data_IF_244981210022
#
_entry.id   IF_244981210022
#
_cell.length_a   1.000
_cell.length_b   1.000
_cell.length_c   1.000
_cell.angle_alpha   90.00
_cell.angle_beta   90.00
_cell.angle_gamma   90.00
#
_symmetry.space_group_name_H-M   'P 1'
#
loop_
_entity.id
_entity.type
_entity.pdbx_description
1 polymer ?
#
# COMPACT_ATOMS: atom_id res chain seq x y z
N UNK A 1 -23.64 -5.34 -3.58
CA UNK A 1 -22.18 -6.16 -2.87
C UNK A 1 -21.41 -5.23 -2.91
N UNK A 2 -21.09 -3.97 -2.44
CA UNK A 2 -19.65 -3.13 -2.40
C UNK A 2 -18.71 -4.03 -1.68
N UNK A 3 -17.84 -4.29 -2.10
CA UNK A 3 -16.86 -5.21 -1.40
C UNK A 3 -15.72 -3.75 -0.94
N UNK A 4 -15.26 -3.55 0.54
CA UNK A 4 -14.89 -2.63 1.34
C UNK A 4 -13.77 -3.06 0.45
N UNK A 5 -12.82 -2.75 -0.07
CA UNK A 5 -11.25 -2.47 -0.02
C UNK A 5 -10.65 -2.04 1.38
N UNK A 6 -10.02 -2.65 2.08
CA UNK A 6 -9.33 -1.84 3.19
C UNK A 6 -8.27 -1.12 2.42
N UNK A 7 -8.89 0.13 2.14
CA UNK A 7 -7.50 1.39 2.49
C UNK A 7 -6.83 1.12 3.48
N UNK A 8 -5.65 0.79 3.49
CA UNK A 8 -4.46 1.15 4.64
C UNK A 8 -5.27 2.31 5.42
N UNK A 9 -5.99 2.47 6.22
CA UNK A 9 -6.35 3.32 6.72
C UNK A 9 -5.31 4.41 7.29
N UNK A 10 -4.57 5.37 6.66
CA UNK A 10 -4.35 6.59 7.13
C UNK A 10 -5.01 6.77 8.88
N UNK A 11 -4.23 5.86 9.80
CA UNK A 11 -4.21 6.06 11.19
C UNK A 11 -3.43 7.33 11.07
N UNK A 12 -4.49 8.53 10.95
CA UNK A 12 -4.14 9.51 11.58
C UNK A 12 -3.81 9.39 13.00
N UNK A 13 -2.69 9.14 13.61
CA UNK A 13 -2.50 8.98 15.32
C UNK A 13 -2.28 10.61 15.47
N UNK A 14 -3.70 10.94 15.68
CA UNK A 14 -4.10 11.92 16.89
C UNK A 14 -3.85 10.91 18.17
N UNK A 15 -3.28 11.50 18.67
CA UNK A 15 -2.83 10.72 20.08
C UNK A 15 -3.80 11.92 20.98
N UNK A 16 -4.81 11.22 21.93
CA UNK A 16 -5.33 12.43 22.99
C UNK A 16 -3.88 12.03 24.24
N UNK A 17 -3.35 12.87 24.62
CA UNK A 17 -2.60 13.29 25.77
C UNK A 17 -3.59 12.36 26.54
N UNK A 18 -3.38 10.74 27.02
CA UNK A 18 -3.55 10.43 28.21
C UNK A 18 -2.79 10.25 29.58
N UNK A 19 -2.93 10.59 30.36
CA UNK A 19 -2.17 10.90 31.67
C UNK A 19 -1.32 9.32 32.14
N UNK A 20 -0.40 9.49 32.50
CA UNK A 20 0.77 7.99 33.21
C UNK A 20 -0.10 7.85 34.50
N UNK A 21 -0.42 6.65 34.48
CA UNK A 21 -0.57 6.06 35.64
C UNK A 21 0.61 4.79 35.68
N UNK A 22 1.74 5.31 36.99
CA UNK A 22 2.99 4.58 36.59
C UNK A 22 2.69 2.66 37.21
N UNK A 23 3.43 2.06 36.73
CA UNK A 23 3.05 0.73 36.52
C UNK A 23 5.17 0.36 36.71
N UNK A 24 5.74 -0.22 37.70
CA UNK A 24 6.89 -0.24 38.33
C UNK A 24 7.47 -1.60 37.15
N UNK A 25 8.81 -1.56 37.20
CA UNK A 25 9.76 -2.20 36.42
C UNK A 25 10.05 -3.37 37.27
N UNK A 26 10.03 -4.18 36.02
CA UNK A 26 10.93 -5.64 36.26
C UNK A 26 11.57 -6.13 34.99
N UNK A 27 13.00 -5.93 35.67
CA UNK A 27 14.06 -6.73 34.89
C UNK A 27 14.06 -8.17 34.12
N UNK A 28 14.55 -8.49 33.34
CA UNK A 28 14.49 -9.87 32.86
C UNK A 28 15.61 -10.78 33.74
N UNK A 29 15.21 -12.09 33.98
CA UNK A 29 16.33 -13.08 34.94
C UNK A 29 15.79 -14.05 33.64
N UNK A 30 16.47 -14.87 32.47
CA UNK A 30 15.82 -15.96 31.98
C UNK A 30 16.73 -17.18 32.36
N UNK A 31 16.46 -18.01 33.45
CA UNK A 31 16.43 -19.59 34.29
C UNK A 31 16.23 -20.45 33.55
N UNK A 32 17.00 -20.84 33.29
CA UNK A 32 16.93 -22.25 32.47
C UNK A 32 16.57 -23.60 33.62
N UNK A 33 15.41 -24.04 33.59
CA UNK A 33 14.95 -25.16 34.21
C UNK A 33 13.78 -26.14 33.57
N UNK A 34 13.99 -26.91 32.47
CA UNK A 34 13.60 -28.70 32.79
C UNK A 34 12.32 -28.49 33.48
N UNK A 35 11.43 -28.92 33.25
CA UNK A 35 10.30 -29.98 34.08
C UNK A 35 9.63 -30.86 32.54
N UNK A 36 9.92 -32.46 32.83
CA UNK A 36 9.59 -33.39 32.20
C UNK A 36 7.77 -33.24 32.85
N UNK A 37 7.52 -33.99 31.97
CA UNK A 37 5.67 -34.96 32.20
C UNK A 37 4.45 -34.16 32.76
N UNK A 38 3.48 -34.53 32.30
CA UNK A 38 2.39 -34.14 32.03
C UNK A 38 1.37 -34.83 31.06
N UNK A 39 0.41 -35.14 31.20
CA UNK A 39 -0.32 -36.93 30.63
C UNK A 39 -1.32 -36.04 29.38
N UNK A 40 -1.89 -36.91 28.04
CA UNK A 40 -2.20 -36.62 27.26
C UNK A 40 -3.87 -36.88 27.90
N UNK A 41 -4.87 -36.18 28.12
CA UNK A 41 -5.88 -35.83 28.58
C UNK A 41 -7.42 -35.16 27.39
N UNK A 42 -7.69 -35.46 26.05
CA UNK A 42 -9.22 -35.45 25.79
C UNK A 42 -9.55 -34.13 25.39
N UNK A 43 -9.69 -33.81 24.33
CA UNK A 43 -10.11 -32.61 23.33
C UNK A 43 -10.65 -33.61 22.16
N UNK A 44 -12.00 -34.22 22.55
CA UNK A 44 -12.45 -34.91 21.50
C UNK A 44 -13.68 -34.38 21.77
N UNK A 45 -14.47 -33.30 21.27
CA UNK A 45 -16.18 -33.07 21.40
C UNK A 45 -16.02 -31.56 21.20
N UNK A 46 -16.12 -31.03 20.28
CA UNK A 46 -16.47 -29.56 19.62
C UNK A 46 -17.00 -30.14 18.51
N UNK A 47 -17.60 -31.07 17.60
CA UNK A 47 -17.88 -31.08 16.27
C UNK A 47 -19.79 -31.31 16.71
N UNK A 48 -19.95 -29.81 16.68
CA UNK A 48 -21.34 -29.44 16.67
C UNK A 48 -22.15 -28.77 15.62
N UNK A 49 -22.84 -29.12 14.54
CA UNK A 49 -24.18 -28.70 14.18
C UNK A 49 -23.61 -27.16 13.18
N UNK A 50 -23.16 -27.94 11.90
CA UNK A 50 -23.04 -26.82 10.64
C UNK A 50 -24.18 -27.67 10.22
N UNK A 51 -25.19 -26.73 9.60
CA UNK A 51 -26.21 -26.99 8.60
C UNK A 51 -26.05 -27.20 7.54
N UNK A 52 -26.25 -28.24 6.91
CA UNK A 52 -25.92 -28.66 5.55
C UNK A 52 -27.62 -28.66 4.73
N UNK A 53 -27.49 -27.65 4.31
CA UNK A 53 -29.12 -27.24 3.30
C UNK A 53 -28.36 -28.14 1.90
N UNK A 54 -29.19 -29.03 1.99
CA UNK A 54 -29.06 -30.06 0.98
C UNK A 54 -29.37 -28.84 -0.48
N UNK A 55 -28.00 -29.30 -1.37
CA UNK A 55 -28.38 -28.68 -2.31
C UNK A 55 -27.53 -30.11 -2.90
N UNK A 56 -28.87 -30.95 -3.69
CA UNK A 56 -29.25 -31.48 -4.80
C UNK A 56 -29.51 -31.41 -5.93
N UNK A 57 -28.04 -30.90 -6.52
CA UNK A 57 -28.03 -30.31 -7.89
C UNK A 57 -27.35 -31.95 -8.25
N UNK A 58 -28.10 -32.65 -9.57
CA UNK A 58 -27.69 -33.18 -10.81
C UNK A 58 -26.32 -33.31 -10.95
N UNK A 59 -25.71 -34.36 -10.66
CA UNK A 59 -24.51 -35.98 -10.98
C UNK A 59 -24.16 -35.22 -12.40
N UNK A 60 -23.29 -35.62 -12.73
CA UNK A 60 -22.59 -35.83 -14.07
C UNK A 60 -22.37 -34.48 -15.02
N UNK A 61 -21.65 -33.46 -14.41
CA UNK A 61 -20.74 -33.17 -15.39
C UNK A 61 -19.40 -33.60 -14.89
N UNK A 62 -19.15 -33.97 -16.73
CA UNK A 62 -17.84 -34.44 -16.53
C UNK A 62 -16.70 -33.24 -16.43
N UNK A 63 -15.82 -33.36 -15.64
CA UNK A 63 -14.67 -32.35 -14.68
C UNK A 63 -13.49 -32.64 -15.64
N UNK A 64 -13.36 -31.55 -16.45
CA UNK A 64 -12.21 -31.61 -17.98
C UNK A 64 -11.22 -30.82 -16.66
N UNK A 65 -10.19 -31.92 -16.84
CA UNK A 65 -9.00 -31.97 -15.59
C UNK A 65 -7.94 -30.85 -16.01
N UNK A 66 -8.15 -30.12 -17.43
CA UNK A 66 -7.89 -28.35 -17.87
C UNK A 66 -7.82 -26.97 -17.05
N UNK A 67 -9.13 -27.08 -16.94
CA UNK A 67 -9.68 -26.15 -16.48
C UNK A 67 -9.59 -25.15 -14.82
N UNK A 68 -9.25 -26.15 -13.82
CA UNK A 68 -8.80 -25.91 -12.66
C UNK A 68 -7.42 -25.42 -12.89
N UNK A 69 -6.27 -26.08 -14.23
CA UNK A 69 -5.03 -25.91 -13.82
C UNK A 69 -5.07 -24.21 -14.29
N UNK A 70 -5.65 -23.79 -15.81
CA UNK A 70 -5.57 -22.50 -16.64
C UNK A 70 -6.12 -21.50 -15.17
N UNK A 71 -7.25 -21.39 -14.35
CA UNK A 71 -7.45 -21.02 -13.56
C UNK A 71 -6.56 -21.29 -12.43
N UNK A 72 -5.92 -21.45 -11.47
CA UNK A 72 -4.66 -21.43 -10.81
C UNK A 72 -3.38 -20.70 -11.46
N UNK A 73 -3.40 -20.78 -12.73
CA UNK A 73 -2.16 -20.40 -13.60
C UNK A 73 -2.44 -18.41 -13.47
N UNK A 74 -3.57 -18.19 -13.74
CA UNK A 74 -4.43 -16.80 -13.74
C UNK A 74 -4.47 -16.37 -12.76
N UNK A 75 -4.59 -17.00 -11.17
CA UNK A 75 -4.58 -16.50 -10.01
C UNK A 75 -3.50 -15.74 -9.54
N UNK A 76 -2.40 -17.01 -9.79
CA UNK A 76 -0.49 -17.09 -9.57
C UNK A 76 -0.21 -15.73 -10.20
N UNK A 77 -0.44 -15.48 -11.49
CA UNK A 77 -0.47 -14.20 -12.24
C UNK A 77 -0.48 -13.07 -11.96
N UNK A 78 -2.04 -12.84 -11.52
CA UNK A 78 -2.38 -11.57 -10.89
C UNK A 78 -1.65 -11.62 -9.63
N UNK A 79 -1.21 -12.64 -8.78
CA UNK A 79 -0.94 -12.57 -7.29
C UNK A 79 0.59 -11.69 -7.52
N UNK A 80 1.52 -12.41 -8.65
CA UNK A 80 2.86 -12.15 -8.96
C UNK A 80 2.95 -10.72 -9.33
N UNK A 81 2.04 -10.10 -9.87
CA UNK A 81 1.75 -8.92 -10.35
C UNK A 81 1.35 -7.98 -9.53
N UNK A 82 0.45 -8.17 -8.71
CA UNK A 82 -0.16 -7.42 -7.78
C UNK A 82 1.38 -7.22 -6.44
N UNK A 83 1.74 -7.94 -6.53
CA UNK A 83 3.34 -8.33 -5.48
C UNK A 83 4.03 -7.55 -6.00
N UNK A 84 4.64 -7.19 -7.21
CA UNK A 84 5.51 -6.50 -8.00
C UNK A 84 5.57 -5.12 -7.88
N UNK A 85 4.13 -4.88 -8.10
CA UNK A 85 3.44 -3.26 -8.18
C UNK A 85 3.94 -2.66 -7.00
N UNK A 86 3.13 -3.48 -5.67
CA UNK A 86 3.37 -3.43 -4.22
C UNK A 86 4.92 -2.91 -3.65
N UNK A 87 5.92 -3.77 -4.18
CA UNK A 87 7.24 -4.04 -3.85
C UNK A 87 7.99 -2.84 -4.49
N UNK A 88 7.37 -2.41 -5.99
CA UNK A 88 7.76 -0.65 -6.55
C UNK A 88 7.55 0.33 -5.67
N UNK A 89 6.58 0.35 -5.18
CA UNK A 89 6.04 1.32 -4.62
C UNK A 89 6.91 1.74 -3.30
N UNK A 90 7.21 0.49 -2.64
CA UNK A 90 8.29 0.18 -1.15
C UNK A 90 9.57 0.94 -2.21
N UNK A 91 9.81 0.26 -3.10
CA UNK A 91 11.11 0.86 -3.44
C UNK A 91 11.10 2.43 -3.61
N UNK A 92 10.70 2.88 -4.24
CA UNK A 92 10.18 4.73 -4.07
C UNK A 92 10.50 4.94 -2.97
N UNK A 93 9.52 4.81 -2.26
CA UNK A 93 9.39 5.03 -0.91
C UNK A 93 10.49 5.11 0.05
N UNK A 94 11.24 3.83 -0.35
CA UNK A 94 12.29 3.65 0.14
C UNK A 94 13.55 4.45 -0.24
N UNK A 95 13.58 4.85 -1.18
CA UNK A 95 14.28 6.41 -1.98
C UNK A 95 14.35 7.19 -1.88
N UNK A 96 13.19 7.85 -1.24
CA UNK A 96 12.66 8.39 -0.88
C UNK A 96 13.26 9.26 0.73
N UNK A 97 12.71 7.81 1.49
CA UNK A 97 13.98 8.04 2.63
C UNK A 97 14.94 8.20 2.98
N UNK A 98 15.71 7.14 2.08
CA UNK A 98 17.49 6.69 2.23
C UNK A 98 17.73 8.10 2.03
N UNK A 99 17.53 9.38 1.13
CA UNK A 99 17.37 10.05 0.70
C UNK A 99 17.26 11.30 1.74
N UNK A 100 16.38 11.35 2.23
CA UNK A 100 15.46 12.64 3.19
C UNK A 100 15.53 12.33 4.34
N UNK A 101 15.29 11.71 4.91
CA UNK A 101 15.61 11.09 6.73
C UNK A 101 16.74 11.65 7.47
N UNK A 102 16.71 12.41 8.68
CA UNK A 102 17.78 12.94 9.12
C UNK A 102 18.05 11.70 10.24
N UNK A 103 17.15 10.99 10.59
CA UNK A 103 18.44 9.13 11.02
C UNK A 103 18.63 8.36 10.50
N UNK A 104 20.15 8.63 10.76
CA UNK A 104 20.87 7.54 10.18
C UNK A 104 20.23 5.91 10.22
N UNK A 105 19.70 5.56 11.36
CA UNK A 105 18.81 4.43 11.83
C UNK A 105 17.84 4.24 10.59
N UNK A 106 16.85 5.32 10.33
CA UNK A 106 15.46 4.93 9.44
C UNK A 106 16.40 5.03 7.89
N UNK A 107 17.82 5.39 7.58
CA UNK A 107 18.00 5.60 6.00
C UNK A 107 18.35 4.15 6.07
N UNK A 108 19.14 3.03 7.02
CA UNK A 108 19.74 2.25 7.30
C UNK A 108 18.18 0.92 7.05
N UNK A 109 17.34 1.14 7.18
CA UNK A 109 16.21 0.62 7.37
C UNK A 109 15.39 0.84 6.19
N UNK A 110 15.39 1.98 5.34
CA UNK A 110 15.04 2.32 4.31
C UNK A 110 16.07 1.38 2.81
N UNK A 111 17.20 1.69 2.97
CA UNK A 111 18.33 0.93 2.52
C UNK A 111 18.43 -0.58 1.97
N UNK A 112 17.82 -1.20 3.39
CA UNK A 112 17.32 -2.74 3.76
C UNK A 112 16.48 -2.93 2.89
N UNK A 113 15.09 -2.37 3.44
CA UNK A 113 14.04 -2.25 2.47
C UNK A 113 14.52 -2.41 0.62
N UNK A 114 14.61 -0.76 0.47
CA UNK A 114 14.99 -1.32 -1.36
C UNK A 114 15.53 -1.99 -1.56
N UNK A 115 16.46 -2.87 -0.67
CA UNK A 115 17.30 -4.05 -1.61
C UNK A 115 16.61 -5.02 -1.41
N UNK A 116 15.89 -5.22 -0.42
CA UNK A 116 14.83 -6.61 -0.33
C UNK A 116 14.03 -7.07 -1.12
N UNK A 117 13.44 -5.41 -2.04
CA UNK A 117 12.08 -5.27 -2.15
C UNK A 117 12.75 -5.45 -4.24
N UNK A 118 13.66 -5.05 -4.39
CA UNK A 118 14.87 -5.42 -5.58
C UNK A 118 15.15 -6.77 -5.83
N UNK A 119 15.18 -7.13 -4.72
CA UNK A 119 15.65 -8.83 -5.09
C UNK A 119 14.33 -9.27 -5.23
N UNK A 120 13.06 -9.64 -4.75
CA UNK A 120 12.00 -9.89 -4.45
C UNK A 120 11.34 -9.79 -6.03
N UNK A 121 11.30 -8.49 -6.17
CA UNK A 121 10.72 -7.90 -8.13
C UNK A 121 11.93 -8.74 -9.23
N UNK A 122 13.17 -9.22 -8.99
CA UNK A 122 14.10 -10.10 -9.67
C UNK A 122 13.86 -11.24 -9.67
N UNK A 123 13.17 -11.60 -8.60
CA UNK A 123 12.86 -13.44 -8.90
C UNK A 123 11.36 -13.55 -8.85
N UNK A 124 10.12 -12.52 -8.91
CA UNK A 124 9.36 -12.39 -9.49
C UNK A 124 9.50 -12.80 -10.67
N UNK A 125 10.40 -11.89 -11.69
CA UNK A 125 10.21 -11.10 -13.32
C UNK A 125 11.15 -12.73 -13.90
N UNK A 126 11.93 -13.39 -13.07
CA UNK A 126 12.49 -14.45 -13.20
C UNK A 126 12.08 -15.58 -13.50
N UNK A 127 10.66 -16.10 -12.29
CA UNK A 127 10.00 -17.09 -12.38
C UNK A 127 9.09 -16.89 -13.05
N UNK A 128 8.56 -15.84 -13.46
CA UNK A 128 7.19 -15.14 -14.38
C UNK A 128 7.62 -14.48 -15.13
N UNK A 129 7.90 -14.65 -16.49
CA UNK A 129 8.09 -13.45 -17.35
C UNK A 129 7.64 -12.32 -17.82
N UNK A 130 6.33 -13.29 -17.69
CA UNK A 130 5.17 -12.21 -18.30
C UNK A 130 5.26 -11.37 -17.46
N UNK A 131 5.18 -10.41 -15.68
CA UNK A 131 5.67 -9.55 -15.43
C UNK A 131 6.77 -8.36 -16.04
N UNK A 132 7.49 -8.74 -16.87
CA UNK A 132 8.37 -7.68 -17.87
C UNK A 132 7.33 -6.99 -18.47
N UNK A 133 6.18 -7.06 -18.71
CA UNK A 133 5.24 -6.53 -19.54
C UNK A 133 4.51 -5.43 -18.39
N UNK A 134 4.11 -5.56 -17.36
CA UNK A 134 3.71 -4.87 -15.95
C UNK A 134 5.29 -3.84 -15.47
N UNK A 135 5.79 -4.08 -15.74
CA UNK A 135 7.05 -3.40 -15.53
C UNK A 135 7.03 -2.00 -16.35
N UNK A 136 7.02 -2.01 -17.89
CA UNK A 136 6.94 -1.07 -18.43
C UNK A 136 5.41 -0.10 -18.11
N UNK A 137 4.71 -0.74 -17.74
CA UNK A 137 3.52 -0.17 -17.16
C UNK A 137 3.66 1.21 -16.10
N UNK A 138 4.56 0.33 -15.18
CA UNK A 138 4.78 1.66 -14.26
C UNK A 138 5.55 2.99 -14.41
N UNK A 139 6.09 2.80 -15.28
CA UNK A 139 7.50 3.97 -16.02
C UNK A 139 7.56 4.69 -16.90
N UNK A 140 6.68 4.98 -17.54
CA UNK A 140 6.16 5.71 -18.74
C UNK A 140 5.07 6.81 -18.53
N UNK A 141 4.17 7.04 -17.66
CA UNK A 141 2.74 7.74 -17.13
C UNK A 141 3.21 9.39 -16.56
N UNK A 142 4.47 9.51 -16.91
CA UNK A 142 4.40 11.06 -16.35
C UNK A 142 5.02 12.15 -17.29
N UNK A 143 4.98 11.72 -18.25
CA UNK A 143 4.78 12.34 -20.00
C UNK A 143 3.93 12.64 -20.45
N UNK A 144 2.58 11.98 -20.20
CA UNK A 144 1.75 12.02 -20.90
C UNK A 144 0.75 13.01 -20.60
N UNK A 145 0.30 13.40 -19.45
CA UNK A 145 -0.47 14.24 -18.41
C UNK A 145 -0.38 15.67 -18.26
N UNK A 146 0.28 16.36 -19.37
CA UNK A 146 0.45 17.71 -20.06
C UNK A 146 0.28 18.10 -20.59
N UNK A 147 -0.51 17.39 -21.34
CA UNK A 147 -0.56 17.22 -23.33
C UNK A 147 -2.61 17.79 -23.81
N UNK A 148 -3.44 17.47 -22.81
CA UNK A 148 -5.09 17.80 -22.71
C UNK A 148 -5.67 18.90 -22.20
N UNK A 149 -4.80 19.64 -21.18
CA UNK A 149 -5.05 20.99 -20.56
C UNK A 149 -5.19 22.25 -20.99
N UNK A 150 -4.09 22.09 -21.95
CA UNK A 150 -3.81 23.59 -23.03
C UNK A 150 -4.86 23.31 -23.57
N UNK A 151 -6.15 22.68 -24.14
CA UNK A 151 -7.08 23.66 -25.29
C UNK A 151 -8.58 23.98 -24.74
N UNK A 152 -7.99 24.09 -23.76
CA UNK A 152 -9.53 24.75 -22.98
C UNK A 152 -9.47 26.22 -22.17
N UNK A 153 -8.26 26.72 -22.89
CA UNK A 153 -8.38 28.09 -21.92
C UNK A 153 -7.68 29.40 -23.06
N UNK A 154 -9.01 29.44 -24.14
CA UNK A 154 -9.01 30.34 -25.80
C UNK A 154 -10.61 30.63 -25.64
N UNK A 155 -10.86 30.94 -24.84
CA UNK A 155 -12.42 31.71 -25.04
C UNK A 155 -12.95 32.11 -23.76
N UNK A 156 -11.89 33.13 -22.62
CA UNK A 156 -12.35 33.53 -21.54
C UNK A 156 -12.13 35.32 -21.67
N UNK A 157 -12.34 35.66 -22.91
CA UNK A 157 -12.01 36.80 -23.43
C UNK A 157 -13.10 37.41 -24.46
N UNK A 158 -14.30 37.38 -24.51
CA UNK A 158 -15.34 37.93 -25.14
C UNK A 158 -16.84 38.44 -24.08
N UNK A 159 -16.49 39.28 -23.34
CA UNK A 159 -17.37 39.41 -22.32
C UNK A 159 -17.46 40.54 -22.03
N UNK A 160 -17.12 41.53 -22.65
CA UNK A 160 -17.40 42.67 -22.79
C UNK A 160 -17.80 43.82 -23.54
N UNK A 161 -18.59 43.16 -24.57
CA UNK A 161 -19.49 43.88 -25.69
C UNK A 161 -21.22 43.41 -26.07
N UNK A 162 -22.10 43.61 -25.58
CA UNK A 162 -23.21 44.21 -25.88
C UNK A 162 -24.44 43.97 -24.84
N UNK A 163 -24.86 44.85 -24.38
CA UNK A 163 -26.18 45.74 -24.10
C UNK A 163 -27.15 45.47 -25.49
N UNK A 164 -27.89 44.89 -25.51
CA UNK A 164 -28.94 45.21 -26.19
C UNK A 164 -30.37 43.66 -26.92
N UNK A 165 -31.33 44.22 -26.21
CA UNK A 165 -32.71 43.86 -26.85
C UNK A 165 -33.27 42.82 -27.48
N UNK A 166 -34.14 42.27 -27.07
CA UNK A 166 -34.76 40.92 -28.03
C UNK A 166 -35.74 41.12 -28.82
N UNK A 167 -35.47 39.89 -29.97
CA UNK A 167 -36.70 40.00 -30.69
C UNK A 167 -36.56 38.54 -31.55
N UNK A 168 -37.18 37.54 -31.46
CA UNK A 168 -37.35 36.71 -32.76
C UNK A 168 -36.56 36.51 -34.10
N UNK A 169 -36.20 35.02 -33.92
CA UNK A 169 -36.31 34.32 -35.40
C UNK A 169 -36.51 32.91 -34.94
N UNK A 170 -37.26 32.07 -36.03
CA UNK A 170 -37.48 30.75 -36.03
C UNK A 170 -36.71 30.07 -36.67
N UNK A 171 -36.45 28.25 -36.50
CA UNK A 171 -36.12 27.96 -37.75
C UNK A 171 -34.33 27.42 -38.31
N UNK A 172 -34.17 26.50 -38.76
CA UNK A 172 -33.59 25.37 -39.54
C UNK A 172 -32.07 26.01 -39.73
N UNK A 173 -31.46 24.61 -39.43
CA UNK A 173 -30.44 24.09 -40.54
C UNK A 173 -29.92 22.81 -39.80
N UNK A 174 -30.80 21.67 -40.55
CA UNK A 174 -29.88 20.59 -41.00
C UNK A 174 -28.96 20.86 -42.50
N UNK A 175 -27.45 20.73 -42.05
CA UNK A 175 -27.09 20.05 -43.01
C UNK A 175 -25.56 19.87 -43.17
N UNK A 176 -24.62 18.69 -43.41
CA UNK A 176 -23.54 18.40 -44.08
C UNK A 176 -22.67 18.58 -43.36
N UNK A 177 -21.88 17.59 -43.00
CA UNK A 177 -20.23 17.27 -43.04
C UNK A 177 -19.87 16.09 -43.05
N UNK A 178 -20.65 15.60 -44.51
CA UNK A 178 -20.08 13.98 -44.92
C UNK A 178 -19.12 13.93 -46.21
N UNK A 179 -17.32 14.22 -46.05
CA UNK A 179 -16.85 14.27 -46.90
C UNK A 179 -15.71 13.14 -46.31
N UNK A 180 -16.19 12.04 -47.07
CA UNK A 180 -15.46 11.26 -48.16
C UNK A 180 -14.22 11.01 -47.88
N UNK A 181 -13.08 10.36 -47.17
CA UNK A 181 -12.04 9.56 -47.96
C UNK A 181 -12.28 8.06 -47.71
N UNK A 182 -12.32 7.55 -49.02
CA UNK A 182 -12.17 5.57 -49.08
C UNK A 182 -10.60 5.83 -49.97
N UNK A 183 -10.74 4.70 -49.87
CA UNK A 183 -9.04 4.44 -50.55
C UNK A 183 -7.92 4.46 -49.38
N UNK A 184 -7.07 3.38 -48.30
CA UNK A 184 -5.96 3.07 -48.03
C UNK A 184 -6.37 1.45 -48.12
N UNK A 185 -5.45 0.70 -49.21
CA UNK A 185 -5.62 -0.79 -48.86
C UNK A 185 -4.15 -0.98 -47.97
N UNK A 186 -4.60 -1.12 -46.88
CA UNK A 186 -3.74 -1.66 -45.67
C UNK A 186 -3.03 -3.33 -46.25
N UNK A 187 -1.47 -2.61 -45.40
CA UNK A 187 -0.83 -3.94 -45.97
C UNK A 187 -1.16 -5.05 -44.89
N UNK A 188 -1.28 -6.43 -45.29
CA UNK A 188 -2.00 -7.77 -44.42
C UNK A 188 -0.45 -7.50 -43.69
N UNK A 189 -1.09 -7.34 -42.35
CA UNK A 189 -0.19 -7.27 -41.09
C UNK A 189 -0.87 -8.59 -40.36
N UNK A 190 0.15 -9.47 -40.75
CA UNK A 190 -0.15 -10.86 -39.68
C UNK A 190 0.11 -10.98 -38.73
N UNK A 191 -0.83 -10.22 -38.16
CA UNK A 191 -1.64 -9.75 -36.24
C UNK A 191 -1.64 -11.34 -35.76
N UNK A 192 -0.28 -11.73 -35.45
CA UNK A 192 -0.83 -12.65 -34.18
C UNK A 192 -2.04 -12.42 -33.29
N UNK A 193 -3.20 -12.74 -33.37
CA UNK A 193 -4.15 -11.92 -32.82
C UNK A 193 -4.59 -12.66 -31.05
N UNK A 194 -3.29 -12.74 -30.59
CA UNK A 194 -3.79 -13.22 -29.38
C UNK A 194 -5.32 -12.26 -28.98
N UNK A 195 -6.26 -13.67 -28.63
CA UNK A 195 -6.99 -13.16 -28.29
C UNK A 195 -7.08 -12.35 -27.01
N UNK A 196 -7.67 -11.06 -27.20
CA UNK A 196 -7.55 -9.93 -25.88
C UNK A 196 -7.83 -10.71 -24.80
N UNK A 197 -6.99 -10.96 -23.96
CA UNK A 197 -7.06 -11.29 -22.51
C UNK A 197 -7.78 -10.79 -21.30
N UNK A 198 -9.22 -10.48 -21.69
CA UNK A 198 -10.16 -9.19 -20.92
C UNK A 198 -10.70 -10.03 -20.16
N UNK A 199 -10.14 -11.03 -19.59
CA UNK A 199 -10.72 -11.48 -18.48
C UNK A 199 -10.53 -11.03 -17.16
N UNK A 200 -11.39 -11.32 -16.12
CA UNK A 200 -11.89 -11.19 -15.04
C UNK A 200 -10.51 -10.61 -14.12
N UNK A 201 -9.36 -11.45 -14.54
CA UNK A 201 -8.13 -11.33 -13.91
C UNK A 201 -7.81 -9.59 -14.32
N UNK A 202 -7.50 -9.88 -15.41
CA UNK A 202 -6.46 -8.99 -15.66
C UNK A 202 -7.73 -7.39 -15.42
N UNK A 203 -8.63 -7.46 -15.54
CA UNK A 203 -9.36 -5.83 -14.83
C UNK A 203 -9.10 -5.55 -13.39
N UNK A 204 -9.31 -6.85 -12.54
CA UNK A 204 -9.01 -7.06 -11.17
C UNK A 204 -7.11 -6.19 -10.87
N UNK A 205 -6.47 -6.87 -12.08
CA UNK A 205 -5.54 -6.17 -12.05
C UNK A 205 -5.12 -4.65 -12.32
N UNK A 206 -5.61 -4.70 -13.16
CA UNK A 206 -6.06 -3.27 -13.75
C UNK A 206 -6.42 -1.98 -12.42
N UNK A 207 -7.45 -2.83 -11.84
CA UNK A 207 -8.01 -2.23 -10.61
C UNK A 207 -7.10 -1.54 -9.46
N UNK A 208 -6.67 -3.05 -9.46
CA UNK A 208 -5.81 -2.89 -8.53
C UNK A 208 -4.16 -2.24 -8.59
N UNK A 209 -3.92 -2.05 -10.00
CA UNK A 209 -2.44 -1.19 -10.08
C UNK A 209 -3.07 0.45 -9.64
N UNK A 210 -4.14 0.98 -10.34
CA UNK A 210 -4.41 2.46 -9.97
C UNK A 210 -4.89 2.72 -8.45
N UNK A 211 -4.93 1.30 -7.92
CA UNK A 211 -5.25 1.19 -5.94
C UNK A 211 -3.93 1.92 -5.72
N UNK A 212 -2.79 0.93 -5.99
CA UNK A 212 -1.49 1.05 -5.34
C UNK A 212 -1.05 2.58 -5.79
N UNK A 213 -1.12 2.52 -7.18
CA UNK A 213 -0.43 4.09 -7.79
C UNK A 213 -1.21 5.57 -6.82
N UNK A 214 -2.58 5.32 -6.89
CA UNK A 214 -3.38 6.27 -5.72
C UNK A 214 -2.74 6.16 -4.42
N UNK A 215 -2.65 5.40 -3.62
CA UNK A 215 -2.09 5.48 -2.63
C UNK A 215 -0.42 5.66 -2.46
N UNK A 216 0.08 5.01 -3.70
CA UNK A 216 1.53 5.60 -3.75
C UNK A 216 1.77 7.00 -3.78
N UNK A 217 0.75 7.80 -5.03
CA UNK A 217 1.01 8.95 -5.01
C UNK A 217 0.33 9.61 -3.28
N UNK A 218 -0.61 9.47 -2.56
CA UNK A 218 -1.21 10.34 -1.31
C UNK A 218 0.25 9.98 -0.34
N UNK A 219 0.93 8.52 -0.71
CA UNK A 219 1.93 8.56 0.36
C UNK A 219 3.39 9.61 0.03
N UNK A 220 3.13 9.67 -1.03
CA UNK A 220 4.52 10.57 -1.04
C UNK A 220 4.20 12.05 -0.93
N UNK A 221 3.22 12.44 -1.34
CA UNK A 221 2.41 14.23 -0.79
C UNK A 221 2.74 13.88 0.43
N UNK A 222 1.97 12.87 0.92
CA UNK A 222 2.37 13.33 2.95
C UNK A 222 3.58 13.35 3.22
N UNK A 223 4.73 12.87 2.57
CA UNK A 223 5.92 12.84 3.13
C UNK A 223 6.49 14.30 2.26
N UNK A 224 6.16 14.80 1.32
CA UNK A 224 7.20 16.20 0.90
C UNK A 224 6.70 17.27 2.03
N UNK A 225 5.61 17.14 2.84
CA UNK A 225 5.21 18.05 3.48
C UNK A 225 5.68 17.80 4.83
N UNK A 226 6.73 17.09 4.94
CA UNK A 226 7.39 16.08 6.29
C UNK A 226 8.45 16.70 5.95
N UNK A 227 9.52 17.51 7.26
CA UNK A 227 11.34 17.52 7.39
C UNK A 227 11.81 16.62 8.56
N UNK A 228 12.97 16.33 8.88
CA UNK A 228 13.67 15.51 9.77
C UNK A 228 13.27 15.11 9.89
N UNK A 229 12.90 14.66 12.34
CA UNK A 229 12.39 13.87 12.80
C UNK A 229 10.85 13.63 12.32
N UNK A 230 10.31 14.87 11.96
CA UNK A 230 8.61 14.41 11.55
C UNK A 230 8.70 13.44 10.43
N UNK A 231 9.48 13.54 8.74
CA UNK A 231 9.81 13.05 8.50
C UNK A 231 10.01 11.31 8.91
N UNK A 232 10.91 11.10 9.37
CA UNK A 232 11.53 9.99 10.02
C UNK A 232 10.19 9.29 10.77
N UNK A 233 9.91 9.99 11.70
CA UNK A 233 8.77 8.85 12.39
C UNK A 233 7.30 8.80 11.32
N UNK A 234 7.40 9.79 10.43
CA UNK A 234 5.97 9.31 9.41
C UNK A 234 6.44 8.07 8.48
N UNK A 235 7.49 8.24 8.11
CA UNK A 235 7.99 7.24 7.22
C UNK A 235 8.45 6.00 8.25
N UNK A 236 8.63 5.72 9.42
CA UNK A 236 8.84 4.52 10.30
C UNK A 236 7.32 3.98 9.96
N UNK A 237 6.47 4.91 10.50
CA UNK A 237 5.10 4.61 10.83
C UNK A 237 4.24 3.98 9.32
N UNK A 238 4.78 4.39 7.97
CA UNK A 238 3.90 4.13 7.25
C UNK A 238 4.46 2.41 6.71
N UNK A 239 5.85 2.22 7.27
CA UNK A 239 6.75 0.91 7.04
C UNK A 239 5.52 -0.18 7.52
N UNK A 240 5.71 0.35 9.07
CA UNK A 240 5.00 -0.97 10.29
C UNK A 240 3.58 -0.64 9.13
N UNK A 241 2.69 0.21 8.88
CA UNK A 241 1.56 -0.16 8.35
C UNK A 241 1.49 -0.67 6.90
N UNK A 242 2.40 -0.47 6.38
CA UNK A 242 2.57 -1.64 4.77
C UNK A 242 2.73 -2.75 5.17
N UNK A 243 3.76 -3.17 5.80
CA UNK A 243 3.88 -4.10 6.21
C UNK A 243 3.45 -5.40 7.26
N UNK A 244 2.62 -4.02 7.91
CA UNK A 244 1.54 -5.56 8.75
C UNK A 244 0.58 -6.12 7.62
N UNK A 245 0.13 -4.94 6.48
CA UNK A 245 -0.84 -5.89 5.89
C UNK A 245 -0.17 -6.60 4.98
N UNK A 246 0.98 -6.37 4.23
CA UNK A 246 1.86 -6.72 3.46
C UNK A 246 1.73 -8.65 3.63
N UNK A 247 2.13 -8.68 5.27
CA UNK A 247 2.25 -9.90 6.12
C UNK A 247 0.96 -11.02 6.36
N UNK A 248 0.30 -10.02 6.04
CA UNK A 248 -1.52 -10.51 5.95
C UNK A 248 -1.49 -10.97 4.59
N UNK A 249 -1.47 -10.64 4.03
CA UNK A 249 -1.63 -10.77 2.46
C UNK A 249 -0.49 -12.06 1.74
N UNK A 250 0.66 -11.76 2.19
CA UNK A 250 1.60 -13.10 1.91
C UNK A 250 0.76 -14.23 3.01
N UNK A 251 0.60 -14.21 4.09
CA UNK A 251 -0.03 -15.66 4.63
C UNK A 251 -1.40 -16.06 3.89
N UNK A 252 -2.30 -15.01 2.97
CA UNK A 252 -3.80 -15.59 3.19
C UNK A 252 -3.40 -16.31 1.59
N UNK A 253 -2.06 -15.90 1.02
CA UNK A 253 -1.72 -16.60 -0.25
C UNK A 253 -1.14 -17.73 -0.11
N UNK A 254 -0.80 -18.80 1.27
CA UNK A 254 0.26 -19.75 1.55
C UNK A 254 -0.32 -21.13 0.90
N UNK A 255 -1.71 -20.94 0.40
CA UNK A 255 -2.65 -22.27 -0.11
C UNK A 255 -2.65 -21.92 -1.72
N UNK A 256 -1.89 -21.10 -2.62
CA UNK A 256 -1.64 -21.53 -3.67
C UNK A 256 -1.01 -22.40 -4.96
N UNK A 257 -1.38 -23.27 -5.25
CA UNK A 257 -0.69 -24.84 -5.90
C UNK A 257 0.22 -24.01 -7.27
N UNK A 258 1.50 -23.42 -6.60
CA UNK A 258 2.30 -22.79 -7.00
C UNK A 258 3.84 -23.18 -6.47
N UNK A 259 4.89 -23.86 -6.76
CA UNK A 259 5.94 -24.36 -5.76
C UNK A 259 7.01 -23.02 -6.00
N UNK A 260 7.35 -22.59 -7.51
CA UNK A 260 8.05 -21.58 -7.70
C UNK A 260 7.68 -20.00 -6.72
N UNK A 261 6.26 -20.14 -7.47
CA UNK A 261 5.88 -18.57 -6.91
C UNK A 261 5.69 -18.70 -4.46
N UNK A 262 5.60 -20.12 -4.40
CA UNK A 262 5.27 -20.07 -2.81
C UNK A 262 6.70 -20.22 -2.46
N UNK A 263 8.02 -20.26 -3.20
CA UNK A 263 9.20 -19.98 -2.51
C UNK A 263 9.40 -18.61 -2.45
N UNK A 264 8.82 -17.99 -3.38
CA UNK A 264 8.97 -16.36 -3.76
C UNK A 264 8.43 -15.79 -1.99
N UNK A 265 6.82 -15.91 -1.85
CA UNK A 265 6.32 -15.34 -0.79
C UNK A 265 6.67 -15.91 0.54
N UNK A 266 7.62 -17.61 0.72
CA UNK A 266 7.85 -17.56 1.70
C UNK A 266 9.32 -16.50 2.05
N UNK A 267 10.20 -16.24 1.16
CA UNK A 267 11.20 -15.21 1.29
C UNK A 267 10.60 -14.13 0.97
N UNK A 268 9.79 -13.65 0.76
CA UNK A 268 9.51 -12.44 0.42
C UNK A 268 8.52 -11.95 2.44
N UNK A 269 7.90 -13.09 2.99
CA UNK A 269 7.41 -12.85 3.91
C UNK A 269 8.35 -12.67 5.21
N UNK A 270 9.39 -13.40 5.35
CA UNK A 270 10.36 -13.40 6.18
C UNK A 270 11.53 -12.28 6.38
N UNK A 271 11.26 -11.36 5.11
CA UNK A 271 11.80 -9.91 4.72
C UNK A 271 10.38 -9.09 5.45
N UNK A 272 9.64 -9.30 4.84
CA UNK A 272 8.51 -7.89 5.51
C UNK A 272 8.93 -8.16 7.27
N UNK A 273 8.51 -9.52 7.88
CA UNK A 273 9.05 -9.56 9.24
C UNK A 273 10.00 -8.89 9.93
N UNK A 274 11.22 -9.33 9.40
CA UNK A 274 12.47 -8.89 9.32
C UNK A 274 12.45 -7.06 9.50
N UNK A 275 11.77 -6.65 8.23
CA UNK A 275 11.94 -4.89 8.05
C UNK A 275 10.86 -4.36 9.51
N UNK A 276 9.53 -5.08 9.98
CA UNK A 276 8.73 -4.78 10.43
C UNK A 276 9.17 -4.89 12.01
N UNK A 277 10.05 -5.81 12.36
CA UNK A 277 10.45 -5.80 13.54
C UNK A 277 11.56 -4.81 13.94
N UNK A 278 12.53 -4.27 12.35
CA UNK A 278 13.08 -3.17 12.77
C UNK A 278 12.50 -1.38 13.19
N UNK A 279 11.08 -1.81 11.90
CA UNK A 279 10.87 -0.36 12.03
C UNK A 279 9.97 -0.32 13.48
N UNK A 280 9.41 -1.25 13.95
CA UNK A 280 8.86 -1.10 15.54
C UNK A 280 9.72 -0.70 16.34
N UNK A 281 11.19 -1.29 16.34
CA UNK A 281 12.24 -1.06 17.33
C UNK A 281 12.78 0.51 17.19
N UNK A 282 12.33 0.89 16.01
CA UNK A 282 12.77 2.49 15.64
C UNK A 282 12.04 3.40 16.61
N UNK A 283 10.73 2.80 15.89
CA UNK A 283 9.39 3.92 16.51
C UNK A 283 9.66 4.20 17.75
N UNK A 284 9.64 3.06 18.80
CA UNK A 284 9.72 2.72 20.18
C UNK A 284 11.26 3.59 20.65
N UNK A 285 12.38 3.82 19.88
CA UNK A 285 13.54 4.72 20.10
C UNK A 285 13.03 5.59 20.02
N UNK A 286 12.76 6.19 18.83
CA UNK A 286 11.95 7.98 18.84
C UNK A 286 11.06 8.36 20.09
N UNK A 287 10.09 7.33 19.99
CA UNK A 287 8.81 8.07 21.10
C UNK A 287 9.67 8.33 22.68
N UNK A 288 10.77 6.52 22.69
CA UNK A 288 11.42 6.97 24.14
C UNK A 288 12.46 8.37 24.11
N UNK A 289 13.06 9.27 22.64
CA UNK A 289 13.57 10.40 22.87
C UNK A 289 13.05 11.89 22.73
N UNK A 290 11.48 11.37 22.51
CA UNK A 290 11.04 12.55 22.97
C UNK A 290 10.36 13.42 23.70
N UNK A 291 10.18 11.68 24.60
CA UNK A 291 9.89 11.83 26.05
C UNK A 291 11.39 12.42 27.19
N UNK A 292 12.57 12.12 26.47
CA UNK A 292 13.49 12.47 27.73
C UNK A 292 13.67 14.10 26.96
N UNK A 293 13.29 14.58 26.20
CA UNK A 293 14.01 16.13 25.74
C UNK A 293 12.74 16.91 26.06
N UNK A 294 11.60 16.30 26.78
CA UNK A 294 10.81 17.21 27.03
C UNK A 294 10.72 17.80 28.69
N UNK A 295 11.20 16.58 29.71
CA UNK A 295 11.25 16.11 30.80
C UNK A 295 12.53 17.30 31.39
N UNK A 296 13.72 17.75 30.65
CA UNK A 296 14.00 18.86 31.08
C UNK A 296 13.98 20.67 31.01
N UNK A 297 12.86 20.84 30.40
CA UNK A 297 12.71 22.17 30.49
C UNK A 297 12.14 22.89 32.23
N UNK A 298 10.71 22.05 32.59
CA UNK A 298 10.22 22.65 33.65
C UNK A 298 11.15 22.47 35.12
N UNK A 299 12.26 22.33 35.07
CA UNK A 299 12.96 21.59 36.49
C UNK A 299 14.20 23.30 36.64
N UNK A 300 13.65 24.12 36.17
CA UNK A 300 14.69 25.29 36.96
C UNK A 300 14.43 26.54 36.71
N UNK A 301 12.73 26.21 37.54
CA UNK A 301 12.22 27.41 38.08
C UNK A 301 11.22 27.45 39.26
N UNK A 302 12.06 26.63 40.57
CA UNK A 302 11.29 26.51 41.27
C UNK A 302 12.65 27.01 42.77
N UNK A 303 13.53 27.60 42.60
CA UNK A 303 14.45 27.65 43.98
C UNK A 303 14.33 29.24 44.09
N UNK A 304 13.28 30.27 43.45
CA UNK A 304 13.37 32.04 44.01
C UNK A 304 12.38 32.30 44.24
N UNK A 305 11.74 32.03 45.07
CA UNK A 305 10.80 32.69 45.98
C UNK A 305 10.38 32.39 47.61
N UNK A 306 11.74 31.77 48.08
CA UNK A 306 11.98 32.17 49.37
C UNK A 306 12.74 33.10 49.87
N UNK A 307 12.22 34.32 49.53
CA UNK A 307 12.92 35.76 50.28
C UNK A 307 11.73 36.69 50.70
N UNK A 308 11.29 36.92 51.72
CA UNK A 308 10.81 38.27 52.34
C UNK A 308 9.11 38.29 52.67
N UNK A 309 9.44 36.96 54.21
CA UNK A 309 8.58 37.74 54.66
C UNK A 309 9.13 37.25 56.35
N UNK A 310 10.14 38.26 56.87
CA UNK A 310 11.24 38.17 57.99
C UNK A 310 10.33 40.12 58.03
N UNK A 311 9.54 40.33 58.69
CA UNK A 311 9.73 41.52 59.40
C UNK A 311 8.12 41.62 59.99
N UNK A 312 7.66 42.21 61.13
CA UNK A 312 6.38 42.52 62.03
C UNK A 312 6.08 41.03 62.65
N UNK A 313 6.27 41.46 64.41
CA UNK A 313 5.76 41.77 65.47
C UNK A 313 6.46 42.07 66.24
N UNK A 314 5.62 43.13 67.20
CA UNK A 314 6.58 44.13 68.38
C UNK A 314 5.53 42.57 69.54
#
# INVERSE_FOLDING_TARGET
>A
MRMFTPYALLAALSMPAVGMAQQPAISPQLDNQRIDQQTPEDNTLRQTQRREAGFRGTESATEQPGAQSEANQELTNYLAAKLYLANQCQIELAEMAANQAKSQDVKNLANDIKQSHQQANQKLVSAMPQLKQVKDLSGNDSDHATRDDAATSQNADTAERNARTPRDRVASNLRDNRVANSNRVAPALSSDTQAPVDGAAQKLLNIERRAIENNHKLTKQMFSDKQGEKFDMCYVGAVIGSHNWMHSELSAIQDVDAPQFMQIVDEADNKVQQHLGTAKQLAKKMQDQQSNEGSTSDSRDSTDSRDSTDSFRN
#
